data_IF_418750869827
#
_entry.id   IF_418750869827
#
_cell.length_a   1.000
_cell.length_b   1.000
_cell.length_c   1.000
_cell.angle_alpha   90.00
_cell.angle_beta   90.00
_cell.angle_gamma   90.00
#
_symmetry.space_group_name_H-M   'P 1'
#
loop_
_entity.id
_entity.type
_entity.pdbx_description
1 polymer ?
#
# COMPACT_ATOMS: atom_id res chain seq x y z
N UNK A 1 -24.43 -38.16 4.51
CA UNK A 1 -22.86 -38.08 4.46
C UNK A 1 -22.92 -37.27 3.52
N UNK A 2 -23.32 -36.07 3.19
CA UNK A 2 -23.39 -34.84 1.88
C UNK A 2 -21.69 -34.73 1.48
N UNK A 3 -21.53 -35.01 0.56
CA UNK A 3 -20.73 -34.51 -0.45
C UNK A 3 -20.69 -32.98 -0.47
N UNK A 4 -19.60 -32.30 0.13
CA UNK A 4 -19.78 -30.67 -0.22
C UNK A 4 -19.03 -30.99 -1.60
N UNK A 5 -19.30 -30.62 -2.83
CA UNK A 5 -18.52 -30.15 -3.32
C UNK A 5 -17.76 -28.85 -3.95
N UNK A 6 -16.61 -28.76 -4.17
CA UNK A 6 -15.68 -27.76 -3.97
C UNK A 6 -16.07 -27.23 -5.27
N UNK A 7 -16.80 -25.64 -4.73
CA UNK A 7 -17.01 -24.77 -6.00
C UNK A 7 -15.30 -24.17 -6.07
N UNK A 8 -15.11 -24.11 -7.67
CA UNK A 8 -14.14 -23.68 -8.29
C UNK A 8 -14.29 -22.29 -7.46
N UNK A 9 -13.37 -21.62 -7.13
CA UNK A 9 -12.99 -20.33 -6.72
C UNK A 9 -12.33 -19.46 -8.28
N UNK A 10 -13.43 -19.45 -9.21
CA UNK A 10 -13.09 -18.57 -9.97
C UNK A 10 -12.15 -17.31 -9.29
N UNK A 11 -11.02 -17.45 -10.37
CA UNK A 11 -9.86 -16.60 -9.52
C UNK A 11 -10.31 -15.18 -10.05
N UNK A 12 -10.03 -14.61 -8.53
CA UNK A 12 -9.60 -12.88 -9.05
C UNK A 12 -9.67 -12.26 -9.97
N UNK A 13 -8.51 -13.28 -10.85
CA UNK A 13 -8.04 -12.43 -12.12
C UNK A 13 -9.11 -11.90 -12.94
N UNK A 14 -9.33 -10.87 -12.54
CA UNK A 14 -9.93 -10.38 -13.49
C UNK A 14 -9.59 -8.81 -12.75
N UNK A 15 -7.92 -8.99 -12.32
CA UNK A 15 -7.69 -7.75 -11.58
C UNK A 15 -7.92 -6.67 -13.28
N UNK A 16 -8.06 -5.88 -12.87
CA UNK A 16 -8.18 -4.60 -13.76
C UNK A 16 -7.69 -4.37 -15.19
N UNK A 17 -7.92 -4.70 -16.25
CA UNK A 17 -7.42 -4.97 -17.39
C UNK A 17 -6.19 -5.49 -17.52
N UNK A 18 -5.81 -6.38 -17.21
CA UNK A 18 -4.34 -7.04 -17.05
C UNK A 18 -3.07 -6.48 -18.22
N UNK A 19 -3.84 -6.79 -19.02
CA UNK A 19 -2.60 -6.50 -20.67
C UNK A 19 -2.67 -5.12 -20.78
N UNK A 20 -3.68 -4.39 -20.59
CA UNK A 20 -3.03 -2.87 -20.37
C UNK A 20 -2.27 -2.53 -18.90
N UNK A 21 -2.40 -2.70 -18.04
CA UNK A 21 -1.96 -2.34 -16.07
C UNK A 21 -0.21 -3.25 -16.62
N UNK A 22 0.09 -4.33 -17.49
CA UNK A 22 0.74 -4.62 -17.96
C UNK A 22 2.16 -3.60 -18.66
N UNK A 23 1.86 -3.22 -19.17
CA UNK A 23 2.23 -2.20 -20.68
C UNK A 23 2.43 -0.82 -19.40
N UNK A 24 1.57 -0.77 -18.35
CA UNK A 24 1.75 0.47 -18.26
C UNK A 24 2.39 0.44 -17.09
N UNK A 25 2.54 -0.73 -16.29
CA UNK A 25 3.76 -0.98 -15.29
C UNK A 25 4.94 -0.98 -15.63
N UNK A 26 5.12 -1.43 -17.23
CA UNK A 26 6.52 -1.62 -17.81
C UNK A 26 7.20 -0.09 -18.34
N UNK A 27 6.43 0.51 -18.67
CA UNK A 27 6.23 2.09 -19.06
C UNK A 27 7.07 3.09 -17.90
N UNK A 28 6.40 2.42 -16.88
CA UNK A 28 6.45 3.60 -15.54
C UNK A 28 7.81 2.03 -14.66
N UNK A 29 7.96 1.14 -15.31
CA UNK A 29 8.94 0.51 -14.07
C UNK A 29 10.56 1.00 -14.14
N UNK A 30 11.22 1.17 -12.69
CA UNK A 30 12.05 1.42 -12.59
C UNK A 30 13.46 0.92 -13.10
N UNK A 31 14.35 2.36 -13.78
CA UNK A 31 15.95 2.07 -14.09
C UNK A 31 16.59 2.34 -12.50
N UNK A 32 16.24 0.81 -11.89
CA UNK A 32 17.16 0.61 -10.53
C UNK A 32 18.80 0.35 -10.65
N UNK A 33 19.40 1.47 -9.60
CA UNK A 33 20.94 1.23 -8.99
C UNK A 33 20.60 0.48 -7.76
N UNK A 34 21.63 -0.58 -7.83
CA UNK A 34 21.56 -0.93 -6.71
C UNK A 34 22.72 -1.26 -6.27
N UNK A 35 23.42 -0.52 -4.61
CA UNK A 35 24.47 -0.96 -4.25
C UNK A 35 24.84 -2.55 -3.60
N UNK A 36 25.35 -3.19 -3.70
CA UNK A 36 25.92 -4.13 -3.15
C UNK A 36 27.28 -4.27 -2.68
N UNK A 37 27.23 -5.17 -1.22
CA UNK A 37 28.76 -5.15 -0.47
C UNK A 37 29.63 -6.18 -1.04
N UNK A 38 31.09 -6.26 -1.06
CA UNK A 38 31.45 -6.82 -1.51
C UNK A 38 32.19 -8.56 -0.53
N UNK A 39 31.79 -8.11 1.09
CA UNK A 39 31.68 -8.95 1.75
C UNK A 39 30.57 -10.27 1.16
N UNK A 40 29.39 -9.86 0.88
CA UNK A 40 28.18 -10.79 0.58
C UNK A 40 27.28 -10.48 -1.03
N UNK A 41 27.77 -10.13 -1.48
CA UNK A 41 27.25 -9.85 -2.71
C UNK A 41 26.04 -10.48 -3.41
N UNK A 42 25.73 -11.28 -2.94
CA UNK A 42 24.64 -12.15 -3.06
C UNK A 42 23.23 -12.11 -2.49
N UNK A 43 23.81 -11.65 -1.06
CA UNK A 43 22.49 -11.45 -0.13
C UNK A 43 21.63 -9.54 -0.56
N UNK A 44 22.56 -9.12 -1.34
CA UNK A 44 22.17 -7.99 -1.79
C UNK A 44 21.38 -8.25 -3.39
N UNK A 45 21.26 -9.37 -3.98
CA UNK A 45 20.43 -9.58 -5.09
C UNK A 45 19.12 -9.50 -5.09
N UNK A 46 18.39 -8.74 -6.02
CA UNK A 46 17.05 -8.68 -5.97
C UNK A 46 16.41 -10.57 -6.72
N UNK A 47 15.50 -11.23 -5.94
CA UNK A 47 14.88 -12.22 -6.27
C UNK A 47 13.42 -12.15 -6.22
N UNK A 48 12.90 -13.73 -6.34
CA UNK A 48 11.30 -13.59 -6.01
C UNK A 48 11.25 -13.68 -4.49
N UNK A 49 10.14 -13.76 -4.06
CA UNK A 49 9.83 -14.21 -2.77
C UNK A 49 10.02 -16.29 -2.50
N UNK A 50 9.62 -16.37 -3.35
CA UNK A 50 9.67 -18.10 -3.92
C UNK A 50 10.77 -18.26 -4.83
N UNK A 51 11.93 -17.81 -4.53
CA UNK A 51 13.10 -18.24 -5.91
C UNK A 51 13.87 -19.75 -5.37
N UNK A 52 13.35 -20.24 -4.28
CA UNK A 52 13.80 -21.53 -4.23
C UNK A 52 12.51 -22.51 -4.38
N UNK A 53 11.60 -21.95 -4.56
CA UNK A 53 10.51 -22.73 -5.18
C UNK A 53 9.38 -23.77 -4.32
N UNK A 54 9.55 -22.57 -3.46
CA UNK A 54 7.97 -23.13 -2.27
C UNK A 54 7.49 -21.54 -1.66
N UNK A 55 6.57 -21.37 -0.78
CA UNK A 55 6.17 -20.03 -0.39
C UNK A 55 6.67 -20.16 1.16
N UNK A 56 7.27 -20.91 1.90
CA UNK A 56 7.92 -21.11 2.85
C UNK A 56 8.93 -19.71 3.21
N UNK A 57 8.90 -18.69 4.15
CA UNK A 57 9.43 -17.33 3.86
C UNK A 57 10.60 -17.62 5.11
N UNK A 58 10.46 -18.15 5.78
CA UNK A 58 11.23 -18.53 7.43
C UNK A 58 12.20 -19.62 7.40
N UNK A 59 12.75 -20.01 5.76
CA UNK A 59 13.70 -20.76 5.90
C UNK A 59 14.20 -19.90 3.92
N UNK A 60 14.51 -18.73 3.60
CA UNK A 60 14.47 -17.97 2.49
C UNK A 60 16.26 -17.53 2.68
N UNK A 61 16.52 -16.84 4.12
CA UNK A 61 17.87 -16.84 4.51
C UNK A 61 18.78 -17.96 4.23
N UNK A 62 18.11 -19.30 4.24
CA UNK A 62 19.18 -20.50 4.56
C UNK A 62 19.27 -21.09 2.72
N UNK A 63 18.27 -20.50 1.95
CA UNK A 63 17.89 -21.10 0.79
C UNK A 63 18.78 -20.41 0.16
N UNK A 64 18.90 -18.49 0.85
CA UNK A 64 20.27 -17.73 -0.42
C UNK A 64 21.03 -18.00 -0.28
N UNK A 65 21.77 -18.31 1.10
CA UNK A 65 23.11 -18.97 1.59
C UNK A 65 23.52 -20.54 0.41
N UNK A 66 22.53 -21.13 0.60
CA UNK A 66 23.03 -22.36 -0.67
C UNK A 66 22.98 -22.26 -2.13
N UNK A 67 22.76 -20.94 -2.48
CA UNK A 67 22.66 -20.78 -3.65
C UNK A 67 24.63 -20.38 -4.55
N UNK A 68 24.53 -21.18 -5.85
CA UNK A 68 25.75 -21.23 -6.28
C UNK A 68 25.98 -20.28 -7.10
N UNK A 69 25.07 -19.17 -7.14
CA UNK A 69 25.12 -18.02 -8.53
C UNK A 69 23.81 -17.35 -8.35
N UNK A 70 24.08 -16.13 -8.72
CA UNK A 70 23.41 -15.04 -8.43
C UNK A 70 21.75 -15.43 -8.75
N UNK A 71 21.08 -15.03 -8.28
CA UNK A 71 19.88 -14.86 -8.55
C UNK A 71 18.89 -14.57 -9.82
N UNK A 72 18.32 -14.80 -10.50
CA UNK A 72 17.34 -13.97 -11.67
C UNK A 72 16.61 -12.56 -10.72
N UNK A 73 16.55 -11.67 -10.82
CA UNK A 73 16.11 -10.55 -10.54
C UNK A 73 14.64 -10.09 -10.72
N UNK A 74 13.62 -9.94 -10.03
CA UNK A 74 12.35 -9.61 -10.48
C UNK A 74 11.58 -8.60 -9.55
N UNK A 75 10.69 -7.78 -9.89
CA UNK A 75 10.14 -7.04 -8.97
C UNK A 75 8.45 -6.95 -9.09
N UNK A 76 8.29 -7.22 -8.22
CA UNK A 76 6.51 -6.88 -8.00
C UNK A 76 6.13 -5.80 -8.00
N UNK A 77 4.86 -5.72 -8.99
CA UNK A 77 4.07 -4.35 -9.13
C UNK A 77 2.76 -4.78 -9.30
N UNK A 78 1.71 -3.91 -8.80
CA UNK A 78 0.37 -3.36 -8.80
C UNK A 78 0.06 -2.69 -9.36
N UNK A 79 -1.31 -2.50 -9.76
CA UNK A 79 -1.31 -1.04 -10.20
C UNK A 79 -3.26 -0.74 -10.42
N UNK A 80 -3.11 0.29 -9.48
CA UNK A 80 -4.65 1.14 -9.15
C UNK A 80 -5.42 2.19 -9.61
N UNK A 81 -6.14 2.21 -9.75
CA UNK A 81 -6.21 3.73 -10.61
C UNK A 81 -8.02 4.30 -10.25
N UNK A 82 -7.78 5.34 -10.54
CA UNK A 82 -9.13 6.55 -10.59
C UNK A 82 -8.98 7.35 -11.48
N UNK A 83 -10.42 8.10 -11.77
CA UNK A 83 -10.47 8.73 -12.92
C UNK A 83 -9.55 9.54 -13.08
N UNK A 84 -9.23 9.85 -12.47
CA UNK A 84 -7.57 11.45 -13.02
C UNK A 84 -6.45 10.34 -12.34
N UNK A 85 -5.89 9.73 -12.17
CA UNK A 85 -4.45 9.48 -11.97
C UNK A 85 -4.54 7.75 -12.14
N UNK A 86 -3.79 6.88 -12.82
CA UNK A 86 -2.89 5.81 -12.12
C UNK A 86 -1.97 5.84 -10.94
N UNK A 87 -1.94 4.69 -9.95
CA UNK A 87 -0.50 4.61 -9.26
C UNK A 87 -0.16 3.35 -9.39
N UNK A 88 0.62 2.85 -9.53
CA UNK A 88 1.70 1.88 -10.04
C UNK A 88 2.75 1.42 -8.93
N UNK A 89 2.45 0.48 -7.75
CA UNK A 89 3.29 -0.16 -7.01
C UNK A 89 4.62 -0.88 -7.70
N UNK A 90 5.43 -0.79 -7.03
CA UNK A 90 6.17 -2.06 -7.08
C UNK A 90 7.35 -2.00 -6.08
N UNK A 91 7.60 -3.28 -6.14
CA UNK A 91 8.59 -3.98 -4.65
C UNK A 91 9.14 -4.90 -4.75
N UNK A 92 10.39 -4.53 -4.23
CA UNK A 92 11.90 -5.27 -4.95
C UNK A 92 12.47 -6.20 -2.99
N UNK A 93 11.99 -7.69 -3.61
CA UNK A 93 12.17 -8.46 -2.83
C UNK A 93 13.76 -8.81 -2.78
N UNK A 94 14.47 -9.03 -1.75
CA UNK A 94 15.82 -9.83 -0.88
C UNK A 94 15.46 -10.85 -0.08
N UNK A 95 16.30 -12.04 -0.01
CA UNK A 95 16.06 -13.08 1.20
C UNK A 95 16.41 -12.12 2.45
N UNK A 96 17.38 -11.89 2.57
CA UNK A 96 17.76 -11.08 3.85
C UNK A 96 18.13 -9.78 3.50
N UNK A 97 17.69 -9.04 5.09
CA UNK A 97 18.46 -7.63 5.43
C UNK A 97 19.29 -8.12 6.63
N UNK A 98 20.81 -7.98 6.20
CA UNK A 98 22.03 -8.56 7.01
C UNK A 98 22.63 -7.31 7.01
N UNK A 99 23.59 -7.44 7.99
CA UNK A 99 24.66 -6.45 8.08
C UNK A 99 26.16 -6.79 8.87
N UNK A 100 27.40 -5.94 8.53
CA UNK A 100 28.42 -6.01 8.76
C UNK A 100 29.14 -5.50 10.61
N UNK A 101 28.28 -4.88 10.21
CA UNK A 101 27.99 -4.05 12.11
C UNK A 101 27.23 -4.99 13.37
N UNK A 102 27.72 -5.03 14.59
CA UNK A 102 26.70 -4.87 15.96
C UNK A 102 26.14 -4.41 15.76
N UNK A 103 25.58 -2.98 15.35
CA UNK A 103 24.78 -1.88 16.18
C UNK A 103 23.56 -2.10 15.14
N UNK A 104 23.65 -2.93 14.33
CA UNK A 104 22.15 -3.11 13.48
C UNK A 104 21.85 -4.06 13.71
N UNK A 105 20.45 -4.81 13.39
CA UNK A 105 19.66 -5.69 13.51
C UNK A 105 19.47 -6.11 11.81
N UNK A 106 19.77 -6.94 12.08
CA UNK A 106 19.31 -8.32 10.76
C UNK A 106 18.07 -9.28 10.86
N UNK A 107 17.64 -9.45 9.81
CA UNK A 107 15.89 -10.10 9.74
C UNK A 107 16.33 -10.73 8.21
N UNK A 108 15.27 -11.91 8.31
CA UNK A 108 15.13 -12.98 7.23
C UNK A 108 13.52 -12.08 6.06
N UNK A 109 14.19 -12.02 4.85
CA UNK A 109 12.94 -11.35 4.04
C UNK A 109 13.42 -9.98 3.99
N UNK A 110 13.26 -9.44 3.53
CA UNK A 110 13.05 -7.56 3.11
C UNK A 110 12.66 -7.51 1.30
N UNK A 111 11.32 -6.05 1.71
CA UNK A 111 10.92 -6.36 0.88
C UNK A 111 10.45 -4.50 0.64
N UNK A 112 10.78 -3.86 0.30
CA UNK A 112 11.10 -2.06 -0.31
C UNK A 112 10.66 -2.03 -1.33
N UNK A 113 9.66 -0.85 -1.64
CA UNK A 113 8.94 -0.67 -2.76
C UNK A 113 8.86 0.93 -3.14
N UNK A 114 8.06 0.82 -4.28
CA UNK A 114 8.18 2.45 -4.87
C UNK A 114 6.46 2.78 -5.43
N UNK A 115 5.97 3.59 -4.89
CA UNK A 115 4.43 4.11 -5.04
C UNK A 115 4.96 5.30 -6.44
N UNK A 116 3.97 4.91 -7.50
CA UNK A 116 4.22 6.18 -9.04
C UNK A 116 3.09 6.70 -8.94
N UNK A 117 2.47 7.76 -8.94
CA UNK A 117 1.36 8.53 -9.37
C UNK A 117 1.11 9.17 -10.94
N UNK A 118 0.69 8.93 -11.81
CA UNK A 118 0.56 9.06 -13.60
C UNK A 118 -1.17 9.99 -13.19
N UNK A 119 -0.77 11.11 -13.93
CA UNK A 119 -2.08 11.78 -14.00
C UNK A 119 -2.10 11.30 -15.92
N UNK A 120 -3.57 11.11 -15.89
CA UNK A 120 -4.33 10.77 -17.09
C UNK A 120 -4.86 12.43 -17.61
N UNK A 121 -3.69 13.00 -18.37
CA UNK A 121 -3.59 14.16 -19.35
C UNK A 121 -4.32 13.46 -20.49
N UNK A 122 -4.68 12.31 -20.67
CA UNK A 122 -5.89 11.91 -22.03
C UNK A 122 -4.91 11.24 -23.09
N UNK A 123 -3.30 11.36 -23.01
CA UNK A 123 -2.42 10.19 -23.42
C UNK A 123 -2.73 8.90 -22.94
N UNK A 124 -1.74 8.27 -24.08
CA UNK A 124 -1.87 6.66 -23.64
C UNK A 124 -1.12 6.65 -22.17
N UNK A 125 -0.46 6.69 -21.95
CA UNK A 125 0.23 7.08 -20.92
C UNK A 125 0.27 7.35 -19.98
N UNK A 126 -0.08 8.76 -20.19
CA UNK A 126 -0.04 9.72 -19.22
C UNK A 126 1.18 10.52 -18.59
N UNK A 127 0.79 11.57 -17.72
CA UNK A 127 2.30 12.17 -17.01
C UNK A 127 2.81 12.06 -15.71
N UNK A 128 3.73 10.97 -15.53
CA UNK A 128 4.57 11.18 -14.15
C UNK A 128 4.42 11.99 -12.91
N UNK A 129 3.38 12.03 -11.94
CA UNK A 129 3.49 13.59 -10.97
C UNK A 129 4.80 12.96 -9.62
N UNK A 130 4.48 12.25 -9.32
CA UNK A 130 5.34 11.61 -7.74
C UNK A 130 5.63 10.37 -7.61
N UNK A 131 6.24 10.01 -6.75
CA UNK A 131 6.53 9.02 -5.92
C UNK A 131 6.68 9.07 -4.76
N UNK A 132 6.62 7.98 -4.19
CA UNK A 132 6.51 7.85 -2.66
C UNK A 132 7.95 6.09 -2.86
N UNK A 133 8.84 6.39 -2.13
CA UNK A 133 9.49 5.17 -2.18
C UNK A 133 9.45 4.99 -0.09
N UNK A 134 9.83 3.79 -0.21
CA UNK A 134 9.95 3.12 1.10
C UNK A 134 11.77 2.85 1.61
N UNK A 135 11.54 3.15 2.80
CA UNK A 135 13.30 2.77 3.21
C UNK A 135 13.21 2.33 4.66
N UNK A 136 13.73 0.95 4.93
CA UNK A 136 13.26 0.55 6.34
C UNK A 136 11.62 0.98 6.91
N UNK A 137 11.73 1.97 7.54
CA UNK A 137 10.19 2.22 8.20
C UNK A 137 9.80 3.25 7.89
N UNK A 138 10.42 4.32 7.35
CA UNK A 138 10.07 5.62 6.48
C UNK A 138 9.64 5.32 5.14
N UNK A 139 8.88 6.55 4.77
CA UNK A 139 8.86 6.84 3.64
C UNK A 139 9.08 8.17 3.22
N UNK A 140 9.45 7.91 1.80
CA UNK A 140 10.19 9.53 1.23
C UNK A 140 9.23 9.91 -0.22
N UNK A 141 9.63 11.05 -0.44
CA UNK A 141 8.72 11.69 -1.65
C UNK A 141 9.25 12.49 -2.20
N UNK A 142 8.92 12.41 -3.72
CA UNK A 142 9.58 12.38 -5.13
C UNK A 142 8.65 13.20 -5.92
N UNK A 143 9.04 14.03 -6.77
CA UNK A 143 8.96 14.50 -7.88
C UNK A 143 9.04 15.02 -9.34
N UNK A 144 9.48 14.93 -10.30
CA UNK A 144 9.94 14.83 -11.47
C UNK A 144 9.68 16.54 -11.91
N UNK A 145 10.91 16.93 -12.83
CA UNK A 145 10.79 18.30 -13.51
C UNK A 145 9.29 18.65 -14.03
N UNK A 146 8.53 19.69 -13.80
CA UNK A 146 6.87 19.90 -15.03
C UNK A 146 6.13 19.23 -14.36
N UNK A 147 6.05 18.59 -13.00
CA UNK A 147 4.62 18.00 -12.27
C UNK A 147 3.91 19.22 -11.72
N UNK A 148 2.59 18.52 -11.68
CA UNK A 148 1.69 19.39 -10.90
C UNK A 148 1.76 19.37 -9.39
N UNK A 149 2.54 18.42 -9.11
CA UNK A 149 2.71 18.06 -7.70
C UNK A 149 3.52 19.45 -7.22
N UNK A 150 3.26 19.55 -5.48
CA UNK A 150 3.95 20.45 -4.41
C UNK A 150 3.75 19.83 -3.45
N UNK A 151 4.45 19.74 -2.21
CA UNK A 151 4.45 19.39 -0.92
C UNK A 151 3.04 19.65 -0.30
N UNK A 152 2.67 18.95 0.50
CA UNK A 152 1.63 18.74 1.11
C UNK A 152 1.86 18.96 2.49
N UNK A 153 0.97 17.65 3.49
CA UNK A 153 1.49 17.72 4.65
C UNK A 153 3.27 16.87 5.33
N UNK A 154 3.61 16.35 4.39
CA UNK A 154 4.81 15.73 3.87
C UNK A 154 5.55 16.99 3.26
N UNK A 155 7.33 16.85 3.24
CA UNK A 155 7.70 17.47 2.15
C UNK A 155 8.31 17.12 1.25
N UNK A 156 8.61 17.37 0.41
CA UNK A 156 9.47 16.81 -1.48
C UNK A 156 10.89 16.75 -0.61
N UNK A 157 11.14 15.41 -0.77
CA UNK A 157 12.80 14.88 -0.53
C UNK A 157 13.35 15.58 -1.70
N UNK A 158 12.94 14.92 -2.72
CA UNK A 158 13.71 15.31 -3.82
C UNK A 158 13.62 15.45 -4.99
N UNK A 159 14.26 15.39 -6.12
CA UNK A 159 13.75 15.20 -7.72
C UNK A 159 14.01 13.88 -7.98
N UNK A 160 12.75 13.70 -8.74
CA UNK A 160 12.67 12.37 -9.15
C UNK A 160 13.61 12.23 -10.47
N UNK A 161 14.40 11.81 -10.93
CA UNK A 161 14.76 11.97 -11.79
C UNK A 161 14.47 10.77 -13.06
N UNK A 162 14.67 10.86 -14.46
CA UNK A 162 13.85 10.04 -15.63
C UNK A 162 14.97 9.22 -16.57
N UNK A 163 15.19 8.05 -16.91
CA UNK A 163 15.80 7.64 -17.73
C UNK A 163 15.38 7.17 -18.67
N UNK A 164 15.12 7.65 -20.38
CA UNK A 164 13.99 7.57 -21.33
C UNK A 164 12.39 6.83 -20.68
N UNK A 165 12.27 8.05 -19.72
CA UNK A 165 11.40 8.03 -19.68
C UNK A 165 10.69 6.89 -18.29
N UNK A 166 11.15 6.34 -17.56
CA UNK A 166 11.91 5.31 -16.48
C UNK A 166 11.64 6.59 -15.35
N UNK A 167 11.18 6.09 -14.26
CA UNK A 167 11.89 6.65 -12.83
C UNK A 167 13.40 6.00 -12.63
N UNK A 168 14.42 6.69 -12.14
CA UNK A 168 15.53 5.95 -11.41
C UNK A 168 15.69 5.88 -9.80
N UNK A 169 15.72 4.71 -9.47
CA UNK A 169 16.01 4.45 -8.03
C UNK A 169 17.51 4.14 -7.96
N UNK A 170 17.30 4.39 -6.40
CA UNK A 170 18.80 4.04 -5.87
C UNK A 170 18.32 3.07 -4.67
N UNK A 171 19.05 2.05 -4.17
CA UNK A 171 18.95 0.52 -3.43
C UNK A 171 20.49 0.40 -2.40
N UNK A 172 20.13 0.80 -1.36
CA UNK A 172 21.43 0.65 -0.18
C UNK A 172 21.77 -0.90 -0.55
N UNK A 173 22.75 -1.10 0.01
CA UNK A 173 23.12 -2.83 0.07
C UNK A 173 22.64 -3.04 1.57
N UNK A 174 22.93 -4.55 2.07
CA UNK A 174 22.57 -4.66 3.43
C UNK A 174 21.07 -4.49 3.58
N UNK A 175 20.46 -3.36 4.63
CA UNK A 175 19.44 -2.91 4.82
C UNK A 175 18.51 -2.60 3.45
N UNK A 176 19.32 -2.94 2.48
CA UNK A 176 18.20 -1.99 1.33
C UNK A 176 17.38 -1.04 1.12
N UNK A 177 17.32 -0.47 1.78
CA UNK A 177 16.58 0.71 2.09
C UNK A 177 16.19 1.58 0.28
N UNK A 178 15.10 1.62 0.20
CA UNK A 178 14.98 2.72 -1.09
C UNK A 178 14.78 3.95 -1.45
N UNK A 179 15.15 4.36 -2.61
CA UNK A 179 15.48 6.00 -2.69
C UNK A 179 15.44 6.16 -4.14
N UNK A 180 14.97 7.65 -4.47
CA UNK A 180 15.25 8.46 -5.77
C UNK A 180 16.54 8.20 -5.88
N UNK A 181 17.16 7.97 -7.30
CA UNK A 181 18.37 8.09 -7.31
C UNK A 181 18.74 9.83 -7.60
N UNK A 182 20.18 9.93 -6.60
CA UNK A 182 20.22 11.62 -7.02
C UNK A 182 20.89 11.97 -7.96
N UNK A 183 21.65 11.02 -8.72
CA UNK A 183 22.55 11.55 -9.70
C UNK A 183 23.82 11.34 -9.52
N UNK A 184 24.69 11.33 -8.37
CA UNK A 184 25.58 10.59 -7.63
C UNK A 184 25.74 10.05 -6.54
N UNK A 185 25.53 8.75 -6.75
CA UNK A 185 26.04 7.42 -5.84
C UNK A 185 26.73 6.29 -6.46
N UNK A 186 28.08 6.06 -5.64
CA UNK A 186 28.54 5.06 -5.50
C UNK A 186 29.19 5.60 -4.43
N UNK A 187 28.79 4.57 -3.17
CA UNK A 187 29.58 4.68 -1.85
C UNK A 187 31.11 4.19 -2.02
N UNK A 188 30.86 3.21 -2.60
CA UNK A 188 32.21 1.92 -2.38
C UNK A 188 32.72 1.71 -3.95
N UNK A 189 31.40 1.59 -5.33
CA UNK A 189 32.09 1.77 -6.28
C UNK A 189 32.15 -0.23 -6.74
N UNK A 190 31.12 -0.73 -6.37
CA UNK A 190 30.27 -2.39 -6.61
C UNK A 190 28.87 -2.49 -6.58
N UNK A 191 27.98 -1.07 -6.99
CA UNK A 191 26.79 -1.36 -7.18
C UNK A 191 26.42 -1.79 -8.85
N UNK A 192 25.35 -1.98 -9.35
CA UNK A 192 24.85 -2.19 -10.42
C UNK A 192 23.74 -1.91 -11.19
N UNK A 193 23.19 -1.72 -12.09
CA UNK A 193 22.24 -1.71 -12.64
C UNK A 193 21.49 -2.20 -13.04
N UNK A 194 20.04 -2.48 -12.73
CA UNK A 194 18.62 -3.40 -12.91
C UNK A 194 17.56 -2.47 -14.33
N UNK A 195 17.79 -3.20 -15.10
CA UNK A 195 16.07 -2.33 -16.46
C UNK A 195 15.29 -3.12 -16.58
N UNK A 196 14.27 -2.81 -16.86
CA UNK A 196 12.81 -3.15 -16.57
C UNK A 196 13.13 -4.18 -18.04
N UNK A 197 12.82 -5.31 -18.11
CA UNK A 197 13.03 -6.52 -19.25
C UNK A 197 11.73 -5.56 -20.37
N UNK A 198 12.13 -5.94 -21.70
CA UNK A 198 10.99 -5.30 -22.41
C UNK A 198 10.05 -7.19 -23.19
N UNK A 199 8.80 -6.63 -23.22
CA UNK A 199 7.91 -7.56 -23.44
C UNK A 199 8.63 -7.62 -25.04
N UNK A 200 9.03 -8.98 -25.22
CA UNK A 200 9.51 -9.05 -26.48
C UNK A 200 8.69 -10.50 -26.79
N UNK A 201 7.10 -10.19 -28.39
CA UNK A 201 6.37 -11.40 -28.12
C UNK A 201 5.81 -11.89 -27.42
N UNK A 202 5.42 -11.09 -26.18
CA UNK A 202 4.83 -11.34 -24.89
C UNK A 202 5.31 -12.62 -23.84
N UNK A 203 7.04 -12.24 -24.42
CA UNK A 203 7.88 -12.82 -23.04
C UNK A 203 8.75 -11.35 -22.32
N UNK A 204 9.17 -11.82 -21.05
CA UNK A 204 9.85 -10.58 -20.68
C UNK A 204 11.03 -11.98 -19.89
N UNK A 205 12.22 -11.35 -20.03
CA UNK A 205 13.41 -12.44 -19.65
C UNK A 205 14.12 -11.97 -18.32
N UNK A 206 14.22 -11.89 -17.46
CA UNK A 206 15.18 -11.35 -16.42
C UNK A 206 16.56 -12.11 -16.56
N UNK A 207 17.61 -11.75 -16.45
CA UNK A 207 19.43 -11.92 -16.62
C UNK A 207 19.67 -11.82 -15.30
N UNK A 208 20.56 -12.53 -15.11
CA UNK A 208 20.89 -12.56 -13.61
C UNK A 208 22.51 -11.70 -13.92
N UNK A 209 22.44 -11.12 -12.38
CA UNK A 209 24.15 -10.09 -12.59
C UNK A 209 25.12 -10.43 -12.58
N UNK A 210 25.80 -9.88 -13.09
CA UNK A 210 27.28 -10.83 -13.08
C UNK A 210 27.59 -9.96 -11.52
N UNK A 211 28.58 -10.85 -10.50
CA UNK A 211 29.32 -10.40 -9.74
C UNK A 211 29.78 -8.93 -9.89
N UNK A 212 29.74 -7.75 -9.22
CA UNK A 212 30.19 -7.04 -9.12
C UNK A 212 32.03 -7.11 -8.85
N UNK A 213 32.81 -6.72 -9.57
CA UNK A 213 34.41 -7.42 -9.98
C UNK A 213 34.85 -6.01 -9.03
N UNK A 214 35.93 -6.02 -8.28
CA UNK A 214 36.52 -4.64 -7.35
C UNK A 214 36.88 -3.74 -8.79
N UNK A 215 36.28 -2.78 -8.35
CA UNK A 215 36.78 -1.40 -9.49
C UNK A 215 35.61 -0.77 -10.16
N UNK A 216 34.89 -0.29 -10.16
CA UNK A 216 33.86 0.58 -11.43
C UNK A 216 33.40 0.09 -12.30
N UNK A 217 33.58 -1.36 -11.85
CA UNK A 217 32.74 -2.30 -13.20
C UNK A 217 31.07 -2.06 -12.99
N UNK A 218 30.06 -1.34 -13.26
CA UNK A 218 29.10 -1.10 -13.09
C UNK A 218 27.76 -2.23 -13.79
N UNK A 219 27.65 -3.33 -13.39
CA UNK A 219 27.13 -4.46 -14.29
C UNK A 219 25.98 -4.22 -14.50
N UNK A 220 25.07 -4.67 -15.45
CA UNK A 220 24.18 -4.39 -16.09
C UNK A 220 22.51 -5.70 -15.75
N UNK A 221 21.99 -5.79 -15.43
CA UNK A 221 20.96 -6.90 -15.39
C UNK A 221 19.46 -6.54 -15.94
N UNK A 222 18.66 -7.19 -16.26
CA UNK A 222 17.23 -6.90 -16.90
C UNK A 222 16.46 -7.85 -15.44
N UNK A 223 15.28 -7.16 -15.32
CA UNK A 223 14.44 -7.83 -14.34
C UNK A 223 13.19 -8.20 -15.13
N UNK A 224 12.43 -9.06 -14.34
CA UNK A 224 11.14 -9.40 -14.83
C UNK A 224 9.84 -8.37 -14.11
N UNK A 225 8.94 -7.84 -14.97
CA UNK A 225 8.00 -7.78 -13.66
C UNK A 225 6.49 -8.98 -13.21
N UNK A 226 6.29 -9.27 -11.88
CA UNK A 226 5.79 -10.13 -11.61
C UNK A 226 4.32 -9.29 -10.89
N UNK A 227 3.07 -9.78 -11.74
CA UNK A 227 1.86 -8.60 -11.39
C UNK A 227 1.20 -9.45 -9.77
N UNK A 228 1.46 -8.69 -8.82
CA UNK A 228 0.92 -8.82 -7.46
C UNK A 228 -0.25 -10.03 -7.04
N UNK A 229 -1.21 -9.69 -8.15
CA UNK A 229 -2.24 -10.68 -8.13
C UNK A 229 -2.78 -11.47 -9.65
N UNK A 230 -0.85 -11.82 -9.82
CA UNK A 230 -1.40 -13.24 -11.12
C UNK A 230 -1.94 -14.18 -10.00
N UNK A 231 -2.23 -14.96 -10.67
CA UNK A 231 -2.95 -16.44 -10.05
C UNK A 231 -1.88 -17.15 -9.23
N UNK A 232 -1.98 -17.69 -8.17
CA UNK A 232 -1.36 -18.01 -7.32
C UNK A 232 -0.06 -16.99 -7.20
N UNK A 233 -0.35 -15.71 -7.01
CA UNK A 233 0.84 -14.80 -6.86
C UNK A 233 1.31 -14.36 -5.40
N UNK A 234 1.61 -12.99 -4.84
CA UNK A 234 1.68 -12.98 -3.63
C UNK A 234 0.52 -12.65 -3.15
N UNK A 235 -0.32 -11.96 -3.50
CA UNK A 235 -1.83 -11.37 -3.12
C UNK A 235 -1.96 -12.80 -2.77
N UNK A 236 -2.36 -14.03 -3.34
CA UNK A 236 -3.14 -14.85 -3.21
C UNK A 236 -2.38 -15.85 -1.77
N UNK A 237 -1.19 -15.37 -1.74
CA UNK A 237 -0.99 -16.15 -0.42
C UNK A 237 -0.30 -15.09 0.99
N UNK A 238 -1.92 -13.71 0.70
CA UNK A 238 -1.64 -13.18 1.97
C UNK A 238 -2.14 -13.95 3.30
N UNK A 239 -2.87 -14.57 3.64
CA UNK A 239 -3.03 -15.46 4.51
C UNK A 239 -2.68 -16.79 4.61
N UNK A 240 -1.56 -17.06 4.06
CA UNK A 240 -0.51 -18.31 3.98
C UNK A 240 -0.07 -18.08 5.16
N UNK A 241 0.04 -18.96 6.13
CA UNK A 241 0.88 -19.38 7.36
C UNK A 241 2.37 -19.09 7.36
N UNK A 242 2.40 -19.92 5.60
CA UNK A 242 3.98 -20.26 5.84
C UNK A 242 5.40 -19.00 4.85
N UNK A 243 4.15 -18.35 4.56
CA UNK A 243 4.65 -17.20 4.07
C UNK A 243 4.26 -15.90 4.64
N UNK A 244 3.30 -15.55 5.60
CA UNK A 244 3.07 -14.36 6.58
C UNK A 244 2.77 -14.83 8.04
N UNK A 245 3.63 -14.20 8.94
CA UNK A 245 3.26 -14.55 10.32
C UNK A 245 2.08 -13.64 10.83
N UNK A 246 1.83 -12.68 10.18
CA UNK A 246 0.65 -11.75 10.86
C UNK A 246 0.15 -11.33 9.07
N UNK A 247 -0.99 -10.82 9.01
CA UNK A 247 -1.85 -9.93 7.84
C UNK A 247 -0.59 -8.98 7.41
N UNK A 248 0.17 -8.99 6.36
CA UNK A 248 1.09 -7.92 6.03
C UNK A 248 2.20 -8.00 6.56
N UNK A 249 2.94 -9.10 7.38
CA UNK A 249 4.02 -9.44 7.97
C UNK A 249 4.70 -10.92 7.38
N UNK A 250 5.22 -10.57 6.93
CA UNK A 250 6.53 -11.95 5.94
C UNK A 250 6.88 -12.78 7.27
N UNK A 251 6.84 -13.98 7.06
CA UNK A 251 7.38 -14.42 8.70
C UNK A 251 8.86 -15.27 8.21
N UNK A 252 9.31 -14.68 9.29
CA UNK A 252 10.72 -14.81 8.97
C UNK A 252 11.04 -15.35 9.85
N UNK A 253 12.74 -16.39 10.84
CA UNK A 253 12.67 -16.56 11.98
C UNK A 253 14.22 -15.88 12.38
N UNK A 254 15.18 -16.64 12.63
CA UNK A 254 16.86 -16.52 13.39
C UNK A 254 17.58 -17.23 12.78
N UNK A 255 16.97 -18.17 12.06
CA UNK A 255 17.51 -19.22 11.56
C UNK A 255 19.07 -18.73 10.51
N UNK A 256 19.59 -19.68 9.76
CA UNK A 256 20.55 -18.80 7.92
C UNK A 256 21.84 -18.34 8.84
N UNK A 257 22.01 -17.82 10.14
CA UNK A 257 23.08 -17.07 10.35
C UNK A 257 23.16 -15.68 11.01
N UNK A 258 21.47 -15.66 10.77
CA UNK A 258 21.27 -14.26 11.05
C UNK A 258 21.68 -14.48 13.00
N UNK A 259 21.89 -12.93 13.06
CA UNK A 259 22.72 -12.97 14.30
C UNK A 259 23.94 -13.35 14.86
N UNK A 260 24.39 -13.85 13.59
CA UNK A 260 26.19 -14.70 13.65
C UNK A 260 26.86 -13.55 14.10
N UNK A 261 28.60 -13.89 14.44
CA UNK A 261 29.34 -12.53 15.27
C UNK A 261 28.39 -11.57 15.84
N UNK A 262 27.37 -11.86 16.67
CA UNK A 262 27.04 -11.08 17.70
C UNK A 262 25.88 -9.76 17.53
N UNK A 263 25.70 -10.02 16.28
CA UNK A 263 24.62 -9.26 15.39
C UNK A 263 23.10 -9.37 16.63
N UNK A 264 22.56 -8.71 16.25
CA UNK A 264 20.83 -8.69 17.07
C UNK A 264 20.30 -9.27 15.54
N UNK A 265 19.38 -10.35 15.96
CA UNK A 265 18.22 -10.74 14.45
C UNK A 265 16.89 -10.60 15.28
N UNK A 266 15.88 -10.44 14.51
CA UNK A 266 14.50 -10.20 14.43
C UNK A 266 14.07 -11.37 13.69
N UNK A 267 12.68 -11.20 14.53
CA UNK A 267 11.83 -12.54 13.57
C UNK A 267 10.58 -11.92 13.15
N UNK A 268 10.33 -11.56 12.30
CA UNK A 268 9.03 -11.39 11.28
C UNK A 268 9.17 -9.76 11.06
N UNK A 269 9.86 -9.02 10.63
CA UNK A 269 10.03 -7.56 10.86
C UNK A 269 9.85 -7.06 9.14
N UNK A 270 10.01 -8.13 8.18
CA UNK A 270 10.22 -7.29 6.73
C UNK A 270 8.40 -7.23 6.43
N UNK A 271 7.86 -6.65 5.78
CA UNK A 271 6.72 -6.47 5.49
C UNK A 271 6.17 -6.58 3.92
N UNK A 272 4.95 -6.93 3.52
CA UNK A 272 4.52 -6.65 2.14
C UNK A 272 4.15 -5.26 2.23
N UNK A 273 3.57 -5.29 0.57
CA UNK A 273 3.33 -3.66 0.22
C UNK A 273 1.89 -2.99 1.31
N UNK A 274 1.74 -4.39 1.55
CA UNK A 274 0.05 -3.70 1.96
C UNK A 274 0.16 -3.80 3.98
N UNK A 275 1.26 -3.64 4.24
CA UNK A 275 2.45 -4.12 5.54
C UNK A 275 3.19 -2.76 5.91
N UNK A 276 3.55 -2.17 4.85
CA UNK A 276 4.73 -0.71 4.81
C UNK A 276 3.68 0.53 5.58
N UNK A 277 4.33 1.46 6.17
CA UNK A 277 3.61 2.22 7.29
C UNK A 277 4.61 3.23 7.57
N UNK A 278 4.52 4.56 7.37
CA UNK A 278 5.38 5.60 7.85
C UNK A 278 4.91 6.02 9.08
N UNK A 279 6.31 6.33 9.54
CA UNK A 279 5.94 6.49 11.46
C UNK A 279 5.45 7.56 11.86
N UNK A 280 5.51 8.86 10.63
CA UNK A 280 5.21 10.08 10.88
C UNK A 280 4.02 11.16 9.76
N UNK A 281 3.72 10.29 9.19
CA UNK A 281 3.02 10.95 8.03
C UNK A 281 1.45 11.24 8.41
N UNK A 282 1.38 10.94 9.63
CA UNK A 282 -0.37 11.75 10.55
C UNK A 282 -1.35 10.60 10.03
N UNK A 283 -2.34 10.95 9.82
CA UNK A 283 -3.18 10.08 9.40
C UNK A 283 -3.63 9.30 8.46
N UNK A 284 -1.98 8.54 7.83
CA UNK A 284 -1.94 7.39 6.93
C UNK A 284 -2.27 6.38 7.56
N UNK A 285 -2.23 5.24 6.91
CA UNK A 285 -2.73 3.94 7.90
C UNK A 285 -1.70 3.47 6.90
N UNK A 286 -0.96 2.28 7.90
CA UNK A 286 0.16 0.95 7.27
C UNK A 286 -0.98 0.25 5.94
N UNK A 287 -0.35 0.29 4.95
CA UNK A 287 -0.59 -0.30 3.93
C UNK A 287 -1.27 0.74 3.18
N UNK A 288 -1.58 2.04 3.11
CA UNK A 288 -2.54 2.74 2.25
C UNK A 288 -1.26 3.07 1.17
N UNK A 289 0.22 2.85 0.62
CA UNK A 289 0.74 3.14 -0.08
C UNK A 289 0.08 1.51 -1.32
N UNK A 290 -0.12 0.62 -0.87
CA UNK A 290 -0.79 -0.18 -1.68
C UNK A 290 -2.51 -0.08 -2.28
N UNK A 291 -3.00 -0.04 -0.95
CA UNK A 291 -5.01 -0.30 -0.90
C UNK A 291 -5.67 1.17 -0.53
N UNK A 292 -5.02 2.13 -0.62
CA UNK A 292 -5.86 3.33 -0.98
C UNK A 292 -4.21 4.61 -0.67
N UNK A 293 -3.71 4.32 -2.45
CA UNK A 293 -2.51 5.20 -2.73
C UNK A 293 -3.39 6.93 -3.24
N UNK A 294 -4.16 6.77 -3.95
CA UNK A 294 -5.24 7.71 -3.39
C UNK A 294 -5.39 9.05 -2.59
N UNK A 295 -5.60 8.62 -1.13
CA UNK A 295 -5.26 8.69 -0.20
C UNK A 295 -3.69 8.81 0.24
N UNK A 296 -2.96 8.66 0.41
CA UNK A 296 -1.55 8.62 0.66
C UNK A 296 -1.01 10.13 -0.52
N UNK A 297 -1.47 10.13 -1.42
CA UNK A 297 -0.79 10.91 -2.60
C UNK A 297 -1.21 12.12 -2.17
N UNK A 298 -2.71 12.07 -1.81
CA UNK A 298 -3.80 13.48 -1.48
C UNK A 298 -2.69 13.92 0.05
N UNK A 299 -2.12 13.17 0.89
CA UNK A 299 -1.06 13.51 2.12
C UNK A 299 -0.53 14.44 1.91
N UNK A 300 1.05 13.60 0.84
CA UNK A 300 2.00 13.58 0.83
C UNK A 300 2.26 15.13 -0.50
N UNK A 301 1.41 15.36 -1.29
CA UNK A 301 1.16 16.09 -2.45
C UNK A 301 0.14 16.69 -2.56
N UNK A 302 0.29 18.47 -2.87
CA UNK A 302 -1.06 19.02 -3.48
C UNK A 302 -0.60 18.95 -5.07
N UNK A 303 -1.96 18.76 -5.53
CA UNK A 303 -1.95 18.92 -7.04
C UNK A 303 -2.34 20.51 -7.53
N UNK A 304 -2.22 21.23 -8.90
CA UNK A 304 -3.15 21.89 -9.03
C UNK A 304 -3.89 21.64 -10.63
N UNK A 305 -4.06 20.11 -10.66
CA UNK A 305 -4.99 19.50 -12.14
C UNK A 305 -6.43 18.83 -11.05
N UNK A 306 -7.38 18.34 -11.11
CA UNK A 306 -8.61 17.34 -10.58
C UNK A 306 -7.51 15.95 -10.42
N UNK A 307 -8.17 16.02 -8.97
CA UNK A 307 -7.79 14.73 -8.57
C UNK A 307 -9.16 13.92 -7.38
N UNK A 308 -9.14 12.86 -7.65
CA UNK A 308 -10.15 11.67 -8.04
C UNK A 308 -9.29 10.75 -6.32
N UNK A 309 -10.33 10.67 -5.49
CA UNK A 309 -9.68 9.84 -4.62
C UNK A 309 -11.13 8.40 -4.46
N UNK A 310 -11.85 8.67 -5.67
CA UNK A 310 -12.66 7.34 -5.95
C UNK A 310 -11.98 6.49 -7.12
N UNK A 311 -11.31 5.21 -6.75
CA UNK A 311 -11.16 4.03 -7.32
C UNK A 311 -12.20 3.74 -8.67
N UNK A 312 -11.47 3.24 -9.93
CA UNK A 312 -12.16 2.93 -10.96
C UNK A 312 -11.46 1.22 -10.99
N UNK A 313 -10.24 1.06 -10.54
CA UNK A 313 -9.69 -0.52 -10.32
C UNK A 313 -8.66 -0.42 -8.86
N UNK A 314 -9.16 -0.85 -7.90
CA UNK A 314 -8.30 -1.24 -6.49
C UNK A 314 -8.75 -2.76 -5.95
N UNK A 315 -7.84 -3.98 -6.16
CA UNK A 315 -8.23 -4.85 -6.28
C UNK A 315 -7.40 -5.41 -5.13
N UNK A 316 -6.68 -4.64 -3.86
CA UNK A 316 -6.36 -4.48 -2.49
C UNK A 316 -8.06 -4.64 -1.81
N UNK A 317 -8.60 -3.45 -1.96
CA UNK A 317 -9.75 -2.87 -1.21
C UNK A 317 -11.01 -3.60 -1.31
N UNK A 318 -11.78 -3.56 -0.26
CA UNK A 318 -13.11 -3.59 -0.07
C UNK A 318 -13.56 -1.33 -0.10
N UNK A 319 -14.86 -1.21 -1.09
CA UNK A 319 -15.40 -0.03 -1.25
C UNK A 319 -16.49 -0.09 0.05
N UNK A 320 -16.53 1.69 0.82
CA UNK A 320 -17.69 1.52 1.79
C UNK A 320 -18.10 2.36 1.20
N UNK A 321 -19.78 2.65 1.05
CA UNK A 321 -20.26 3.78 0.33
C UNK A 321 -21.20 4.38 1.35
N UNK A 322 -21.29 5.06 2.25
CA UNK A 322 -22.01 5.92 2.91
C UNK A 322 -23.47 6.72 1.91
N UNK A 323 -24.93 5.95 1.69
CA UNK A 323 -26.00 6.21 0.98
C UNK A 323 -26.65 7.29 1.43
N UNK A 324 -27.20 7.16 2.73
CA UNK A 324 -27.91 8.06 3.23
C UNK A 324 -28.29 7.79 4.48
N UNK A 325 -28.52 9.10 5.45
CA UNK A 325 -28.87 9.10 6.83
C UNK A 325 -30.34 9.48 7.07
N UNK A 326 -30.88 8.96 7.76
CA UNK A 326 -32.21 9.38 8.86
C UNK A 326 -32.30 9.43 9.81
N UNK A 327 -32.51 10.28 10.81
CA UNK A 327 -32.54 11.23 11.72
C UNK A 327 -33.97 11.36 12.40
N UNK A 328 -34.06 10.26 13.63
CA UNK A 328 -35.23 9.94 14.37
C UNK A 328 -35.37 10.65 15.37
N UNK A 329 -34.53 11.54 16.08
CA UNK A 329 -34.45 12.07 17.66
C UNK A 329 -33.50 13.18 17.13
N UNK A 330 -34.09 14.09 18.32
CA UNK A 330 -33.05 15.70 18.38
C UNK A 330 -32.43 15.13 19.85
N UNK A 331 -31.15 15.15 19.60
CA UNK A 331 -30.29 14.99 21.00
C UNK A 331 -29.55 16.13 21.18
N UNK A 332 -29.44 17.39 20.04
CA UNK A 332 -29.28 18.95 20.50
C UNK A 332 -29.89 19.33 22.26
N UNK A 333 -28.65 19.38 22.95
CA UNK A 333 -29.28 20.12 23.80
C UNK A 333 -29.29 21.85 24.18
N UNK A 334 -28.77 22.13 23.12
CA UNK A 334 -28.64 23.69 22.54
C UNK A 334 -30.09 24.36 22.07
N UNK A 335 -31.25 23.89 22.08
CA UNK A 335 -32.51 23.84 21.25
C UNK A 335 -32.46 24.14 19.36
N UNK A 336 -31.51 23.53 18.96
CA UNK A 336 -31.54 23.92 17.68
C UNK A 336 -31.90 22.12 17.46
N UNK A 337 -31.47 21.84 15.56
CA UNK A 337 -31.29 20.02 15.39
C UNK A 337 -30.22 19.98 15.50
N UNK A 338 -30.19 18.49 15.80
CA UNK A 338 -29.08 17.90 15.48
C UNK A 338 -27.87 17.78 14.16
N UNK A 339 -26.75 18.48 14.29
CA UNK A 339 -26.10 18.38 13.63
C UNK A 339 -24.58 16.89 13.56
N UNK A 340 -25.78 16.05 12.60
CA UNK A 340 -24.76 14.91 12.28
C UNK A 340 -23.37 14.64 11.83
N UNK A 341 -22.46 13.91 12.41
CA UNK A 341 -21.07 13.50 12.09
C UNK A 341 -20.93 12.31 11.94
N UNK A 342 -19.86 11.72 11.34
CA UNK A 342 -19.39 10.25 11.27
C UNK A 342 -18.26 10.09 11.79
N UNK A 343 -17.91 8.98 12.40
CA UNK A 343 -16.78 7.93 12.64
C UNK A 343 -16.38 7.07 11.97
N UNK A 344 -15.65 6.70 11.38
CA UNK A 344 -15.56 5.29 10.74
C UNK A 344 -14.09 4.78 10.92
N UNK A 345 -14.04 3.64 11.00
CA UNK A 345 -12.93 2.59 11.50
C UNK A 345 -12.73 1.56 10.59
N UNK A 346 -11.40 1.24 10.09
CA UNK A 346 -11.28 0.41 8.76
C UNK A 346 -9.64 -0.47 9.39
N UNK A 347 -9.93 -1.41 8.90
CA UNK A 347 -9.10 -2.77 9.00
C UNK A 347 -7.73 -1.89 8.14
N UNK A 348 -6.86 -1.53 8.44
CA UNK A 348 -5.69 -0.91 8.01
C UNK A 348 -5.12 -2.03 7.31
N UNK A 349 -4.08 -1.97 6.88
CA UNK A 349 -2.68 -2.86 6.23
C UNK A 349 -2.03 -4.05 6.99
N UNK A 350 -1.98 -4.12 8.43
CA UNK A 350 -1.52 -4.56 9.37
C UNK A 350 -2.45 -5.71 9.51
N UNK A 351 -3.78 -5.44 9.23
CA UNK A 351 -5.39 -6.16 10.05
C UNK A 351 -5.44 -5.69 10.91
N UNK A 352 -5.39 -4.30 11.39
CA UNK A 352 -5.61 -3.82 13.11
C UNK A 352 -6.30 -2.56 12.39
N UNK A 353 -7.51 -2.12 13.64
CA UNK A 353 -8.49 -1.55 13.51
C UNK A 353 -8.03 -0.79 14.53
N UNK A 354 -6.45 -0.22 14.76
CA UNK A 354 -5.84 0.72 15.66
C UNK A 354 -5.42 1.58 15.54
N UNK A 355 -5.08 3.12 14.93
CA UNK A 355 -4.47 3.55 14.89
C UNK A 355 -4.20 4.46 16.25
N UNK A 356 -3.21 4.60 16.87
CA UNK A 356 -2.79 4.37 18.54
C UNK A 356 -2.43 6.27 18.30
N UNK A 357 -3.95 6.91 18.45
CA UNK A 357 -3.61 8.30 19.16
C UNK A 357 -5.37 9.14 18.11
N UNK A 358 -6.15 7.98 17.78
CA UNK A 358 -7.37 8.81 16.99
C UNK A 358 -8.36 7.72 17.87
N UNK A 359 -8.86 8.22 18.78
CA UNK A 359 -9.51 7.94 19.65
C UNK A 359 -10.93 8.42 19.13
N UNK A 360 -10.84 9.05 17.69
CA UNK A 360 -12.37 9.55 17.46
C UNK A 360 -12.29 9.10 15.49
N UNK A 361 -11.68 8.23 15.45
CA UNK A 361 -11.61 7.62 14.43
C UNK A 361 -11.35 8.24 13.32
N UNK A 362 -11.08 7.53 11.69
CA UNK A 362 -10.78 8.22 10.29
C UNK A 362 -11.55 9.72 9.85
N UNK A 363 -12.36 10.34 10.33
CA UNK A 363 -13.26 11.06 10.44
C UNK A 363 -13.37 12.21 11.21
N UNK A 364 -12.42 12.57 12.41
CA UNK A 364 -12.35 13.95 12.79
C UNK A 364 -11.48 15.34 12.06
N UNK A 365 -12.01 16.90 12.40
CA UNK A 365 -11.92 18.09 11.86
C UNK A 365 -10.04 18.60 12.67
N UNK A 366 -9.41 17.90 12.98
CA UNK A 366 -7.92 18.38 13.15
C UNK A 366 -7.12 17.80 13.10
N UNK A 367 -6.92 16.22 12.67
CA UNK A 367 -5.69 15.84 12.53
C UNK A 367 -5.68 14.89 11.19
N UNK A 368 -6.71 14.96 9.82
CA UNK A 368 -6.76 14.42 9.01
C UNK A 368 -7.12 13.19 8.19
N UNK A 369 -7.92 12.62 9.00
CA UNK A 369 -8.86 12.16 8.67
C UNK A 369 -9.25 11.87 7.51
N UNK A 370 -10.09 10.69 6.64
CA UNK A 370 -10.29 10.96 5.14
C UNK A 370 -11.28 11.52 5.16
N UNK A 371 -11.94 12.46 6.03
CA UNK A 371 -13.14 13.62 5.64
C UNK A 371 -13.70 14.32 7.24
N UNK A 372 -13.76 15.36 7.34
CA UNK A 372 -14.38 16.23 8.14
C UNK A 372 -15.52 16.93 7.80
N UNK A 373 -16.52 16.08 8.46
CA UNK A 373 -17.89 16.46 7.65
C UNK A 373 -19.33 16.44 8.77
N UNK A 374 -19.81 17.86 9.51
CA UNK A 374 -20.95 18.01 10.23
C UNK A 374 -21.79 18.38 8.99
N UNK A 375 -23.02 17.96 9.04
CA UNK A 375 -24.21 18.70 8.72
C UNK A 375 -25.37 19.51 9.87
N UNK A 376 -24.66 20.82 9.57
CA UNK A 376 -26.02 21.97 10.40
C UNK A 376 -27.80 21.20 9.94
N UNK A 377 -28.30 21.14 10.76
CA UNK A 377 -30.03 21.11 11.17
C UNK A 377 -30.56 19.88 10.09
N UNK A 378 -30.24 19.05 9.39
CA UNK A 378 -31.01 18.59 8.66
C UNK A 378 -32.16 18.49 9.18
N UNK A 379 -33.56 18.01 8.33
CA UNK A 379 -35.00 17.81 8.24
C UNK A 379 -34.85 16.50 9.26
N UNK A 380 -35.56 16.04 10.48
CA UNK A 380 -35.89 15.05 10.74
C UNK A 380 -37.12 14.43 10.32
N UNK A 381 -36.74 13.16 10.75
CA UNK A 381 -37.92 12.15 9.96
C UNK A 381 -38.51 11.71 9.06
N UNK A 382 -36.79 12.05 7.91
CA UNK A 382 -36.98 11.92 6.86
C UNK A 382 -35.39 11.06 5.88
N UNK A 383 -34.96 10.10 5.14
CA UNK A 383 -33.65 9.51 4.35
C UNK A 383 -34.00 10.94 3.91
N UNK A 384 -32.56 11.34 3.81
CA UNK A 384 -31.23 12.06 3.20
C UNK A 384 -30.48 11.32 2.34
N UNK A 385 -29.74 11.48 0.87
CA UNK A 385 -29.14 11.15 0.29
C UNK A 385 -27.56 12.12 0.59
N UNK A 386 -26.36 11.00 1.07
CA UNK A 386 -25.58 11.66 1.44
C UNK A 386 -24.13 12.05 0.38
N UNK A 387 -24.57 11.52 -0.82
CA UNK A 387 -24.40 11.65 -1.89
C UNK A 387 -24.79 13.22 -2.48
N UNK A 388 -23.24 14.24 -2.35
CA UNK A 388 -23.41 15.33 -2.77
C UNK A 388 -23.45 16.25 -1.83
N UNK A 389 -23.90 15.87 -0.45
CA UNK A 389 -23.83 16.37 0.79
C UNK A 389 -22.61 16.50 1.57
N UNK A 390 -21.77 15.32 1.65
CA UNK A 390 -20.47 15.31 2.21
C UNK A 390 -19.34 15.83 1.14
N UNK A 391 -18.06 16.12 1.44
CA UNK A 391 -16.97 15.84 0.26
C UNK A 391 -16.59 14.96 -0.03
N UNK A 392 -17.06 13.66 0.65
CA UNK A 392 -16.84 12.41 0.04
C UNK A 392 -17.73 11.23 0.55
N UNK A 393 -18.51 10.38 0.14
CA UNK A 393 -19.15 9.66 0.82
C UNK A 393 -18.80 7.62 0.49
N UNK A 394 -17.91 7.53 0.04
CA UNK A 394 -16.92 6.47 -0.68
C UNK A 394 -15.76 6.33 0.14
N UNK A 395 -15.74 4.84 0.89
CA UNK A 395 -14.13 5.14 1.64
C UNK A 395 -13.76 3.65 1.25
N UNK A 396 -12.45 3.24 1.78
CA UNK A 396 -11.85 1.99 1.39
C UNK A 396 -10.94 1.35 2.61
N UNK A 397 -11.03 0.05 2.94
CA UNK A 397 -10.50 -0.86 3.75
C UNK A 397 -9.58 -1.98 3.48
N UNK A 398 -8.85 -2.01 3.42
CA UNK A 398 -8.08 -3.65 2.93
C UNK A 398 -8.99 -4.63 2.99
N UNK A 399 -8.77 -5.55 1.95
CA UNK A 399 -9.61 -6.97 2.20
C UNK A 399 -9.00 -7.91 2.90
N UNK A 400 -9.22 -8.00 4.23
CA UNK A 400 -9.01 -9.19 4.61
C UNK A 400 -10.29 -10.79 4.75
N UNK A 401 -9.89 -11.54 5.53
CA UNK A 401 -10.48 -12.36 5.47
C UNK A 401 -11.96 -12.19 6.01
N UNK A 402 -12.14 -11.30 7.03
CA UNK A 402 -13.48 -10.66 7.51
C UNK A 402 -13.22 -9.15 7.36
N UNK A 403 -13.57 -8.54 6.46
CA UNK A 403 -12.75 -6.67 6.61
C UNK A 403 -13.97 -5.96 7.27
N UNK A 404 -13.99 -5.72 9.03
CA UNK A 404 -14.42 -5.22 9.33
C UNK A 404 -14.63 -3.45 9.46
N UNK A 405 -15.25 -3.32 8.76
CA UNK A 405 -15.81 -1.59 9.39
C UNK A 405 -16.52 -1.40 10.59
N UNK A 406 -16.28 -0.28 11.41
CA UNK A 406 -17.16 0.26 12.38
C UNK A 406 -17.45 1.86 12.09
N UNK A 407 -18.77 2.12 12.70
CA UNK A 407 -19.32 3.57 12.38
C UNK A 407 -19.82 3.87 13.91
N UNK A 408 -19.25 5.25 14.17
CA UNK A 408 -20.36 5.90 14.51
C UNK A 408 -21.19 7.20 14.75
N UNK A 409 -22.47 7.64 14.83
CA UNK A 409 -23.32 8.11 14.29
C UNK A 409 -23.35 9.38 15.45
N UNK A 410 -22.89 10.77 15.74
CA UNK A 410 -22.34 11.78 16.15
C UNK A 410 -23.88 12.81 16.02
N UNK A 411 -23.64 13.71 16.85
CA UNK A 411 -24.39 14.89 17.11
C UNK A 411 -23.36 16.00 17.41
N UNK A 412 -23.17 16.88 16.55
CA UNK A 412 -21.63 17.98 16.55
C UNK A 412 -22.51 19.28 18.06
N UNK A 413 -21.66 19.39 18.90
CA UNK A 413 -21.97 20.85 19.55
C UNK A 413 -20.78 21.25 20.31
N UNK A 414 -20.54 22.44 19.82
CA UNK A 414 -19.85 23.60 19.79
C UNK A 414 -19.17 24.11 20.96
N UNK A 415 -20.21 23.31 22.21
CA UNK A 415 -19.71 23.76 23.65
C UNK A 415 -20.35 22.54 24.69
N UNK A 416 -21.22 21.78 24.08
CA UNK A 416 -22.02 20.49 25.08
C UNK A 416 -20.97 19.35 25.43
N UNK A 417 -20.16 19.03 24.14
CA UNK A 417 -19.64 18.02 24.27
C UNK A 417 -20.76 17.09 23.03
N UNK A 418 -20.09 15.96 22.20
CA UNK A 418 -20.70 15.29 21.09
C UNK A 418 -22.16 14.17 21.94
N UNK A 419 -23.36 14.61 21.43
CA UNK A 419 -24.43 13.66 21.36
C UNK A 419 -24.17 12.09 20.74
N UNK A 420 -24.49 11.15 21.40
CA UNK A 420 -24.52 10.32 20.75
C UNK A 420 -26.11 10.32 19.50
N UNK A 421 -26.16 10.04 18.01
CA UNK A 421 -27.47 9.52 17.20
C UNK A 421 -27.54 8.26 17.26
N UNK A 422 -27.19 7.61 17.97
CA UNK A 422 -27.42 6.00 18.25
C UNK A 422 -27.28 5.59 20.02
N UNK A 423 -28.26 4.62 20.19
CA UNK A 423 -28.49 3.75 21.22
C UNK A 423 -29.11 2.26 20.91
N UNK A 424 -27.66 1.50 21.42
CA UNK A 424 -26.71 2.06 23.10
C UNK A 424 -26.01 3.00 22.29
N UNK A 425 -25.33 3.75 23.03
CA UNK A 425 -24.70 4.01 22.86
C UNK A 425 -22.95 3.66 22.95
N UNK A 426 -22.77 3.03 21.55
CA UNK A 426 -22.09 2.24 20.88
C UNK A 426 -21.41 2.02 19.56
N UNK A 427 -20.29 1.85 19.32
CA UNK A 427 -19.94 1.54 17.82
C UNK A 427 -20.49 0.03 17.39
N UNK A 428 -21.19 0.23 16.09
CA UNK A 428 -21.54 -0.80 15.60
C UNK A 428 -20.37 -1.42 14.22
N UNK A 429 -20.47 -2.45 14.41
CA UNK A 429 -19.48 -3.36 13.75
C UNK A 429 -19.84 -4.15 12.51
N UNK A 430 -19.62 -4.31 11.19
CA UNK A 430 -20.42 -5.44 10.35
C UNK A 430 -19.08 -6.14 9.95
N UNK A 431 -18.60 -7.27 10.01
CA UNK A 431 -18.26 -8.22 8.79
C UNK A 431 -18.85 -8.30 7.71
N UNK A 432 -18.20 -7.85 6.73
CA UNK A 432 -19.14 -7.83 5.20
C UNK A 432 -17.83 -7.56 4.31
N UNK A 433 -17.72 -8.36 3.15
CA UNK A 433 -17.06 -8.04 1.49
C UNK A 433 -17.98 -7.01 0.70
N UNK A 434 -19.23 -7.46 0.43
CA UNK A 434 -20.39 -6.95 -0.34
C UNK A 434 -21.88 -7.07 0.35
N UNK A 435 -22.75 -6.36 0.01
CA UNK A 435 -24.00 -5.70 0.00
C UNK A 435 -24.44 -4.36 0.39
N UNK A 436 -25.33 -4.24 0.43
CA UNK A 436 -26.77 -2.92 1.00
C UNK A 436 -27.12 -3.47 2.16
N UNK A 437 -27.08 -2.40 3.11
CA UNK A 437 -27.48 -2.82 4.28
C UNK A 437 -27.89 -1.49 4.71
N UNK A 438 -29.00 -1.43 5.92
CA UNK A 438 -29.73 -0.46 6.73
C UNK A 438 -29.49 -1.00 8.22
N UNK A 439 -29.14 -0.22 9.09
CA UNK A 439 -28.73 -0.10 10.06
C UNK A 439 -29.87 0.95 10.79
N UNK A 440 -30.35 0.30 11.41
CA UNK A 440 -30.91 0.99 12.89
C UNK A 440 -30.29 0.97 13.94
N UNK A 441 -29.86 2.74 14.16
CA UNK A 441 -29.21 2.55 15.52
C UNK A 441 -30.03 3.20 16.36
N UNK A 442 -31.73 3.35 16.31
CA UNK A 442 -32.56 3.66 17.48
C UNK A 442 -33.03 5.34 17.66
N UNK A 443 -31.61 6.05 17.19
CA UNK A 443 -31.93 7.89 17.24
C UNK A 443 -31.66 8.27 16.10
N UNK A 444 -30.77 7.44 14.89
CA UNK A 444 -31.35 7.26 13.57
C UNK A 444 -30.89 5.80 12.94
N UNK A 445 -30.83 6.27 11.66
CA UNK A 445 -30.51 5.05 10.72
C UNK A 445 -29.52 5.57 9.65
N UNK A 446 -28.98 4.53 8.71
CA UNK A 446 -27.84 4.74 8.16
C UNK A 446 -28.25 3.42 7.06
N UNK A 447 -28.33 3.85 5.57
CA UNK A 447 -27.69 3.19 4.35
C UNK A 447 -26.34 2.91 4.02
N UNK A 448 -25.94 1.64 3.56
CA UNK A 448 -24.69 1.53 3.36
C UNK A 448 -24.38 0.71 2.40
N UNK A 449 -23.65 0.64 1.49
CA UNK A 449 -23.17 -0.39 0.43
C UNK A 449 -21.81 -0.74 0.72
N UNK A 450 -21.80 -1.81 1.19
CA UNK A 450 -20.23 -2.32 0.47
C UNK A 450 -19.54 -3.22 -0.63
N UNK A 451 -19.22 -2.80 -1.14
CA UNK A 451 -18.79 -3.62 -2.56
C UNK A 451 -17.19 -4.11 -2.94
N UNK A 452 -16.57 -5.32 -3.16
CA UNK A 452 -15.36 -5.07 -3.74
C UNK A 452 -15.11 -4.26 -4.75
N UNK A 453 -14.07 -3.28 -3.93
CA UNK A 453 -13.95 -2.57 -5.04
C UNK A 453 -13.74 -2.59 -6.57
N UNK A 454 -13.89 -1.60 -7.41
CA UNK A 454 -14.32 -2.01 -8.61
C UNK A 454 -12.78 -3.25 -9.18
N UNK A 455 -13.05 -4.19 -10.04
CA UNK A 455 -12.04 -4.81 -10.55
C UNK A 455 -12.64 -5.33 -11.73
N UNK A 456 -12.49 -4.53 -12.54
CA UNK A 456 -13.61 -5.10 -14.32
C UNK A 456 -13.07 -6.58 -14.34
#
# INVERSE_FOLDING_TARGET
>A
MFAVAAVPLESEAAACNATSNRDLAWRYAPVHHQDADSSKYRSDMLSRIDFDGDWISNDNWEAAEALTSNPLPYVYYSVTSTPTHWYILYAFYHPQDWTDTVLDQEHENDLEGLLVAVYRDGTQYGQLEGAVTVAHSDHYSYAPGGTHFSANNEDIDGSLLLSSGHPMTYQEAKGHGLYAYGGSHVQDGDGLWYYPSKPYLGYETATAPATPSSGNSQPTAYYQLIDIFESGGLWDHRFDSNTFANFGSFRGDTGGGCGSSGKTCSSNSANAPWGWDDKDDGPVFAGELAFDPAHLISRYFKTSTSFSRDFECNPYAVEITLNSLYIASNQDGSGDLSDPYFNLFFSDGRGSDTHDGYGDGIVDGDSGAQVSWVWQNPAMNTWHSLAGRMPRNRFYTIKTQAPTFRIRVMDWDSGSGDEWLMSPESYYSVGATSGSFTYDFGRSRLSVTLVNAPGL
#
